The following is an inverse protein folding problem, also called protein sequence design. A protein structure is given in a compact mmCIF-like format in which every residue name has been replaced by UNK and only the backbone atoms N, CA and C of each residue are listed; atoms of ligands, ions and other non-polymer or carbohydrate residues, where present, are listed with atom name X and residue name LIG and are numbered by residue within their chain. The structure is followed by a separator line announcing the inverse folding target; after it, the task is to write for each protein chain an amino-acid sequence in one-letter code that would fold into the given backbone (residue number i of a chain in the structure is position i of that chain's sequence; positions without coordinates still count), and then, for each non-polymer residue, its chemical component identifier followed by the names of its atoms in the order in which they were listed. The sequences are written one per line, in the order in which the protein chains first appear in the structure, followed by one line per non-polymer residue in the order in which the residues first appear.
data_IF_792012418692
#
_entry.id   IF_792012418692
#
_cell.length_a   1.000
_cell.length_b   1.000
_cell.length_c   1.000
_cell.angle_alpha   90.00
_cell.angle_beta   90.00
_cell.angle_gamma   90.00
#
_symmetry.space_group_name_H-M   'P 1'
#
loop_
_entity.id
_entity.type
_entity.pdbx_description
1 polymer ?
#
# COMPACT_ATOMS: atom_id res chain seq x y z
N UNK A 1 -4.60 5.10 -15.39
CA UNK A 1 -3.99 4.72 -14.39
C UNK A 1 -4.66 4.53 -13.20
N UNK A 2 -5.94 3.88 -13.18
CA UNK A 2 -6.94 3.78 -11.95
C UNK A 2 -6.88 3.29 -10.91
N UNK A 3 -5.95 2.21 -11.28
CA UNK A 3 -5.57 1.08 -9.89
C UNK A 3 -4.31 1.53 -9.46
N UNK A 4 -3.32 2.09 -10.17
CA UNK A 4 -2.11 2.58 -9.91
C UNK A 4 -2.31 3.85 -8.75
N UNK A 5 -2.93 4.97 -8.98
CA UNK A 5 -3.55 6.05 -8.18
C UNK A 5 -4.18 5.53 -6.87
N UNK A 6 -5.09 4.66 -6.79
CA UNK A 6 -5.74 4.06 -6.14
C UNK A 6 -4.78 3.70 -5.15
N UNK A 7 -4.12 2.68 -5.08
CA UNK A 7 -2.73 2.49 -4.42
C UNK A 7 -2.02 3.89 -3.38
N UNK A 8 -1.45 4.39 -4.82
CA UNK A 8 -0.84 5.71 -4.75
C UNK A 8 -1.51 6.65 -3.20
N UNK A 9 -2.94 6.56 -3.38
CA UNK A 9 -3.84 7.60 -2.98
C UNK A 9 -4.03 6.99 -1.58
N UNK A 10 -3.78 5.68 -1.64
CA UNK A 10 -3.78 4.56 0.13
C UNK A 10 -2.82 5.30 0.69
N UNK A 11 -1.64 4.98 0.14
CA UNK A 11 -0.10 4.99 0.92
C UNK A 11 -0.30 6.55 1.35
N UNK A 12 -0.28 7.53 0.15
CA UNK A 12 -0.43 9.06 1.10
C UNK A 12 -1.09 8.57 2.15
N UNK A 13 -2.36 8.60 2.38
CA UNK A 13 -2.78 8.53 3.66
C UNK A 13 -2.31 7.95 4.62
N UNK A 14 -1.84 6.87 4.78
CA UNK A 14 -0.43 6.12 5.41
C UNK A 14 -0.05 6.87 6.04
N UNK A 15 1.07 7.42 4.91
CA UNK A 15 2.43 8.20 5.57
C UNK A 15 2.01 9.84 6.19
N UNK A 16 0.99 10.74 5.74
CA UNK A 16 0.16 11.50 5.95
C UNK A 16 -0.47 11.43 7.32
N UNK A 17 -0.83 10.51 7.97
CA UNK A 17 -1.36 10.25 9.21
C UNK A 17 -3.31 10.39 9.31
N UNK A 18 -3.63 10.43 8.00
CA UNK A 18 -5.38 10.20 7.52
C UNK A 18 -5.54 8.82 7.86
N UNK A 19 -5.88 8.43 8.79
CA UNK A 19 -6.01 6.82 8.89
C UNK A 19 -6.43 6.60 10.43
N UNK A 20 -7.96 6.75 10.87
CA UNK A 20 -8.46 5.87 11.99
C UNK A 20 -7.88 4.94 12.54
N UNK A 21 -7.45 3.90 12.34
CA UNK A 21 -7.20 2.58 12.65
C UNK A 21 -6.25 2.05 11.57
N UNK A 22 -4.56 2.48 11.95
CA UNK A 22 -3.58 1.73 10.83
C UNK A 22 -3.99 -0.08 10.58
N UNK A 23 -4.53 -0.68 11.56
CA UNK A 23 -4.53 -2.38 11.31
C UNK A 23 -5.76 -2.57 10.54
N UNK A 24 -6.85 -1.79 10.64
CA UNK A 24 -8.00 -1.54 9.89
C UNK A 24 -7.38 -1.20 7.93
N UNK A 25 -6.45 0.12 8.01
CA UNK A 25 -5.62 0.16 7.51
C UNK A 25 -4.77 -0.86 6.32
N UNK A 26 -3.71 -1.62 6.74
CA UNK A 26 -3.29 -2.90 6.44
C UNK A 26 -4.06 -3.83 5.86
N UNK A 27 -5.21 -4.17 6.59
CA UNK A 27 -6.01 -5.13 6.15
C UNK A 27 -6.82 -4.83 4.81
N UNK A 28 -7.47 -3.20 4.48
CA UNK A 28 -7.77 -3.14 3.63
C UNK A 28 -7.18 -2.98 2.41
N UNK A 29 -5.65 -2.92 2.51
CA UNK A 29 -4.58 -2.46 1.85
C UNK A 29 -3.92 -4.06 1.21
N UNK A 30 -4.02 -4.88 2.22
CA UNK A 30 -3.79 -6.30 1.56
C UNK A 30 -4.62 -7.51 1.19
N UNK A 31 -6.02 -6.84 1.55
CA UNK A 31 -7.23 -7.39 1.09
C UNK A 31 -7.44 -7.22 -0.36
N UNK A 32 -7.21 -6.17 -1.03
CA UNK A 32 -7.50 -5.36 -2.19
C UNK A 32 -6.54 -5.89 -3.12
N UNK A 33 -5.27 -6.96 -2.47
CA UNK A 33 -4.82 -7.99 -3.69
C UNK A 33 -4.78 -9.07 -3.53
N UNK A 34 -5.04 -9.42 -2.52
CA UNK A 34 -5.30 -11.10 -2.06
C UNK A 34 -6.94 -11.53 -2.31
N UNK A 35 -7.43 -10.53 -2.52
CA UNK A 35 -9.23 -11.12 -2.35
C UNK A 35 -9.63 -10.22 -3.44
N UNK A 36 -9.96 -9.44 -3.92
CA UNK A 36 -10.13 -8.81 -5.26
C UNK A 36 -9.70 -8.66 -6.10
N UNK A 37 -9.86 -9.53 -6.98
CA UNK A 37 -9.18 -10.12 -8.36
C UNK A 37 -8.82 -9.28 -9.32
N UNK A 38 -10.13 -8.31 -9.89
CA UNK A 38 -10.33 -7.61 -10.40
C UNK A 38 -9.63 -5.96 -10.49
N UNK A 39 -9.02 -5.86 -9.21
CA UNK A 39 -7.82 -4.72 -8.86
C UNK A 39 -6.91 -5.23 -8.81
N UNK A 40 -6.33 -6.61 -8.22
CA UNK A 40 -5.50 -7.05 -8.31
C UNK A 40 -4.71 -7.38 -9.77
N UNK A 41 -5.81 -7.95 -10.66
CA UNK A 41 -5.41 -7.72 -11.97
C UNK A 41 -5.56 -6.59 -13.02
N UNK A 42 -6.06 -5.49 -12.38
CA UNK A 42 -6.06 -4.58 -13.57
C UNK A 42 -4.72 -3.73 -12.71
N UNK A 43 -4.59 -3.78 -11.59
CA UNK A 43 -2.91 -3.13 -11.48
C UNK A 43 -1.86 -3.85 -11.88
N UNK A 44 -1.77 -4.90 -12.23
CA UNK A 44 -0.69 -5.71 -12.76
C UNK A 44 -0.61 -5.44 -14.30
N UNK A 45 -1.66 -5.35 -14.45
CA UNK A 45 -1.71 -4.97 -16.37
C UNK A 45 -1.34 -3.76 -16.28
N UNK A 46 -1.66 -2.34 -15.11
CA UNK A 46 -1.44 -1.19 -15.06
C UNK A 46 0.08 -0.58 -14.86
N UNK A 47 0.56 -1.59 -13.88
CA UNK A 47 1.81 -1.38 -13.48
C UNK A 47 2.09 -2.83 -12.53
N UNK A 48 3.27 -3.78 -13.05
CA UNK A 48 3.13 -4.93 -12.58
C UNK A 48 4.29 -4.48 -11.24
N UNK A 49 5.33 -3.46 -11.53
CA UNK A 49 6.35 -3.31 -10.30
C UNK A 49 5.78 -2.75 -9.43
N UNK A 50 4.25 -2.10 -9.73
CA UNK A 50 3.71 -1.84 -8.53
C UNK A 50 2.75 -2.40 -7.43
N UNK A 51 2.45 -3.40 -8.26
CA UNK A 51 1.21 -4.65 -7.68
C UNK A 51 2.83 -5.26 -6.73
N UNK A 52 3.87 -5.60 -7.34
CA UNK A 52 5.13 -6.43 -6.68
C UNK A 52 5.30 -5.88 -5.09
N UNK A 53 5.56 -4.39 -5.95
CA UNK A 53 6.14 -3.61 -4.23
C UNK A 53 5.49 -3.70 -3.06
N UNK A 54 3.91 -3.56 -3.09
CA UNK A 54 3.05 -3.34 -2.43
C UNK A 54 2.38 -5.10 -2.04
N UNK A 55 2.27 -6.19 -2.74
CA UNK A 55 2.51 -7.33 -2.72
C UNK A 55 3.60 -8.10 -1.81
N UNK A 56 4.15 -7.48 -0.77
CA UNK A 56 5.35 -7.99 0.33
C UNK A 56 5.06 -8.70 1.02
N UNK A 57 5.86 -9.66 2.04
CA UNK A 57 5.45 -10.32 2.47
C UNK A 57 5.65 -9.37 4.22
N UNK A 58 6.36 -8.31 3.71
CA UNK A 58 6.97 -7.76 5.35
C UNK A 58 5.37 -6.68 5.20
N UNK A 59 4.74 -6.23 4.43
CA UNK A 59 3.36 -5.48 4.55
C UNK A 59 2.70 -6.73 5.28
N UNK A 60 2.34 -7.64 5.23
CA UNK A 60 1.63 -8.77 6.65
C UNK A 60 2.44 -8.91 7.69
N UNK A 61 3.54 -9.19 7.53
CA UNK A 61 3.82 -9.46 8.63
C UNK A 61 3.95 -7.97 9.77
N UNK A 62 3.96 -6.47 9.13
CA UNK A 62 4.10 -5.83 9.85
C UNK A 62 2.75 -5.55 10.68
N UNK A 63 1.52 -5.47 10.36
CA UNK A 63 0.80 -5.43 11.08
C UNK A 63 -0.01 -6.35 11.68
N UNK A 64 0.85 -7.87 11.93
CA UNK A 64 0.63 -9.02 12.74
C UNK A 64 1.02 -8.79 13.69
N UNK A 65 2.87 -8.87 13.84
CA UNK A 65 3.60 -8.44 14.66
C UNK A 65 4.16 -7.40 15.33
N UNK A 66 4.03 -6.44 14.73
CA UNK A 66 4.15 -4.42 15.32
C UNK A 66 2.57 -4.34 15.90
N UNK A 67 3.43 -3.14 16.43
CA UNK A 67 2.47 -2.21 17.67
C UNK A 67 1.37 -1.63 16.24
N UNK A 68 0.05 -1.60 15.90
CA UNK A 68 0.00 -0.74 15.28
C UNK A 68 -0.92 0.48 15.62
N UNK A 69 -0.42 0.35 16.90
CA UNK A 69 -1.59 1.65 17.72
C UNK A 69 -0.73 2.32 17.58
N UNK A 70 0.80 2.45 17.83
CA UNK A 70 2.32 2.94 17.38
C UNK A 70 2.16 3.76 15.82
N UNK A 71 1.49 5.24 15.84
CA UNK A 71 1.50 5.57 14.55
C UNK A 71 2.21 6.26 14.00
N UNK A 72 3.27 6.67 14.88
CA UNK A 72 4.56 7.36 14.23
C UNK A 72 5.55 5.68 13.76
N UNK A 73 5.55 4.85 14.17
CA UNK A 73 6.07 3.29 13.45
C UNK A 73 4.76 3.06 12.12
N UNK A 74 4.12 3.06 12.19
CA UNK A 74 3.00 2.62 11.27
C UNK A 74 3.41 3.57 9.92
N UNK A 75 3.57 4.61 10.08
CA UNK A 75 3.82 6.10 8.96
C UNK A 75 5.65 6.12 8.87
N UNK A 76 6.27 5.54 9.59
CA UNK A 76 7.74 5.37 9.14
C UNK A 76 7.77 3.94 8.52
N UNK A 77 7.08 3.01 8.51
CA UNK A 77 7.53 1.62 7.97
C UNK A 77 6.38 2.33 6.24
N UNK A 78 5.58 3.08 6.43
CA UNK A 78 5.25 3.84 4.65
C UNK A 78 5.69 4.08 4.40
N UNK A 79 6.37 5.04 4.61
CA UNK A 79 7.25 5.65 4.16
C UNK A 79 8.10 5.81 2.91
N UNK A 80 8.86 4.54 3.22
CA UNK A 80 9.63 4.07 1.72
C UNK A 80 8.82 3.16 0.96
N UNK A 81 7.66 2.72 1.26
CA UNK A 81 7.10 2.43 -0.17
C UNK A 81 6.28 3.16 -0.99
N UNK A 82 5.71 4.82 0.14
CA UNK A 82 5.25 5.69 -0.57
C UNK A 82 5.88 6.01 -1.57
N UNK A 83 7.65 6.16 -1.12
CA UNK A 83 8.37 7.36 -2.01
C UNK A 83 8.50 6.27 -3.31
N UNK A 84 9.09 5.11 -3.11
CA UNK A 84 9.03 4.07 -3.98
C UNK A 84 7.61 3.88 -5.19
N UNK A 85 6.37 3.97 -4.12
CA UNK A 85 5.55 4.24 -5.36
C UNK A 85 5.47 5.06 -6.52
N UNK A 86 5.62 6.26 -5.51
CA UNK A 86 5.37 7.55 -6.16
C UNK A 86 6.43 7.51 -7.76
N UNK A 87 7.98 7.00 -7.51
CA UNK A 87 8.33 7.33 -8.79
C UNK A 87 8.01 6.01 -9.72
N UNK A 88 7.22 5.00 -9.10
CA UNK A 88 6.77 3.75 -10.27
C UNK A 88 5.76 4.32 -11.06
N UNK A 89 4.75 4.97 -10.29
CA UNK A 89 3.58 5.66 -10.80
C UNK A 89 4.49 6.88 -11.95
N UNK A 90 5.06 7.97 -11.56
CA UNK A 90 5.64 9.16 -12.43
C UNK A 90 6.30 8.16 -13.45
N UNK A 91 7.44 7.31 -13.49
CA UNK A 91 8.38 6.63 -14.31
C UNK A 91 7.26 6.02 -15.36
N UNK A 92 5.93 5.55 -15.25
CA UNK A 92 5.32 4.52 -16.18
C UNK A 92 4.39 5.04 -17.05
N UNK A 93 4.47 6.41 -16.90
CA UNK A 93 3.30 7.05 -17.81
C UNK A 93 4.45 7.26 -19.25
#
# INVERSE_FOLDING_TARGET
MKYSQQVLDMLKRGVDGDVDDYYDFFLELTAKLGEDEAFADGLIAENEPLFDLINDEQMYYFYVEEDTEDRELCREFLEPYYNKAKQLVNHSA
#
